data_IF_970922823211
#
_entry.id   IF_970922823211
#
_cell.length_a   1.000
_cell.length_b   1.000
_cell.length_c   1.000
_cell.angle_alpha   90.00
_cell.angle_beta   90.00
_cell.angle_gamma   90.00
#
_symmetry.space_group_name_H-M   'P 1'
#
loop_
_entity.id
_entity.type
_entity.pdbx_description
1 polymer ?
#
# COMPACT_ATOMS: atom_id res chain seq x y z
N UNK A 1 -13.58 -0.56 11.35
CA UNK A 1 -12.63 -1.00 10.43
C UNK A 1 -11.55 -2.20 10.51
N UNK A 2 -10.77 -3.03 10.22
CA UNK A 2 -9.55 -4.23 10.83
C UNK A 2 -8.31 -3.43 10.74
N UNK A 3 -7.22 -3.40 11.38
CA UNK A 3 -6.46 -3.58 11.90
C UNK A 3 -5.27 -4.13 12.41
N UNK A 4 -3.99 -4.16 12.42
CA UNK A 4 -3.22 -4.88 13.31
C UNK A 4 -2.66 -3.85 14.08
N UNK A 5 -1.89 -4.13 14.92
CA UNK A 5 -1.51 -3.85 16.46
C UNK A 5 0.14 -3.44 15.58
N UNK A 6 0.63 -2.05 15.73
CA UNK A 6 2.22 -2.34 15.63
C UNK A 6 2.17 -1.76 13.68
N UNK A 7 0.81 -1.97 12.72
CA UNK A 7 0.99 -1.64 11.42
C UNK A 7 1.22 -0.24 11.64
N UNK A 8 2.43 0.64 10.47
CA UNK A 8 2.18 1.76 10.19
C UNK A 8 1.07 2.00 9.36
N UNK A 9 0.33 3.04 9.77
CA UNK A 9 -0.89 4.11 8.66
C UNK A 9 -0.58 4.99 7.89
N UNK A 10 0.68 5.93 8.52
CA UNK A 10 0.62 7.30 7.29
C UNK A 10 2.28 6.86 7.60
N UNK A 11 2.90 6.60 6.25
CA UNK A 11 4.27 6.42 5.02
C UNK A 11 4.30 7.89 4.44
N UNK A 12 4.42 8.71 5.06
CA UNK A 12 4.51 10.01 4.22
C UNK A 12 5.83 10.81 4.24
N UNK A 13 6.45 10.32 3.18
CA UNK A 13 8.09 10.83 2.78
C UNK A 13 8.27 12.01 2.92
N UNK A 14 9.05 12.65 3.59
CA UNK A 14 9.76 14.02 3.53
C UNK A 14 10.29 14.02 2.51
N UNK A 15 10.38 15.36 1.28
CA UNK A 15 11.16 15.44 0.57
C UNK A 15 11.70 16.59 0.01
N UNK A 16 11.85 17.31 1.60
CA UNK A 16 12.72 18.57 1.32
C UNK A 16 14.38 18.60 0.39
N UNK A 17 14.74 17.14 0.91
CA UNK A 17 15.90 16.63 1.18
C UNK A 17 16.11 16.90 -0.72
N UNK A 18 15.20 16.05 -0.93
CA UNK A 18 14.91 15.65 -2.72
C UNK A 18 14.80 17.15 -3.93
N UNK A 19 13.91 18.34 -3.33
CA UNK A 19 13.65 19.24 -4.02
C UNK A 19 14.82 20.02 -3.45
N UNK A 20 15.48 20.54 -2.49
CA UNK A 20 16.61 21.20 -2.31
C UNK A 20 17.69 20.85 -3.49
N UNK A 21 17.82 19.25 -3.94
CA UNK A 21 18.59 19.22 -5.11
C UNK A 21 18.01 19.37 -6.39
N UNK A 22 16.68 20.11 -6.57
CA UNK A 22 16.08 20.35 -7.57
C UNK A 22 15.09 18.96 -8.29
N UNK A 23 15.15 18.27 -7.44
CA UNK A 23 13.80 17.35 -7.77
C UNK A 23 12.86 17.45 -7.56
N UNK A 24 11.58 17.77 -8.82
CA UNK A 24 10.31 17.91 -8.98
C UNK A 24 9.43 16.81 -9.11
N UNK A 25 8.64 16.36 -8.17
CA UNK A 25 7.68 15.09 -8.34
C UNK A 25 7.21 15.70 -10.12
N UNK A 26 6.60 14.84 -11.23
CA UNK A 26 6.30 15.21 -12.66
C UNK A 26 4.88 14.22 -12.17
N UNK A 27 4.76 13.29 -11.68
CA UNK A 27 3.70 12.30 -11.90
C UNK A 27 2.22 12.75 -10.56
N UNK A 28 1.34 12.88 -10.55
CA UNK A 28 0.29 12.99 -9.65
C UNK A 28 -0.10 11.37 -9.00
N UNK A 29 -0.58 11.15 -7.81
CA UNK A 29 -0.45 10.50 -7.14
C UNK A 29 -1.74 9.38 -7.72
N UNK A 30 -2.81 10.31 -8.94
CA UNK A 30 -4.19 9.62 -9.38
C UNK A 30 -3.10 8.66 -10.67
N UNK A 31 -2.82 9.73 -11.47
CA UNK A 31 -1.97 9.55 -12.80
C UNK A 31 -0.71 7.95 -12.22
N UNK A 32 -0.21 8.21 -11.32
CA UNK A 32 0.61 7.19 -10.94
C UNK A 32 0.14 5.55 -10.57
N UNK A 33 -1.07 5.63 -9.71
CA UNK A 33 -2.49 4.64 -9.58
C UNK A 33 -2.71 4.43 -10.58
N UNK A 34 -3.53 5.26 -11.31
CA UNK A 34 -3.36 4.36 -12.90
C UNK A 34 -2.96 3.66 -13.76
N UNK A 35 -1.85 4.57 -13.55
CA UNK A 35 -0.60 3.70 -14.38
C UNK A 35 -0.30 2.01 -14.00
N UNK A 36 0.09 2.31 -12.60
CA UNK A 36 0.00 1.07 -11.97
C UNK A 36 -0.69 0.03 -12.19
N UNK A 37 -2.09 -0.10 -12.16
CA UNK A 37 -3.16 -1.25 -12.29
C UNK A 37 -3.49 -0.78 -13.96
N UNK A 38 -3.18 -0.08 -14.47
CA UNK A 38 -2.88 -0.61 -15.67
C UNK A 38 -1.75 -1.35 -16.83
N UNK A 39 -0.87 -1.18 -15.73
CA UNK A 39 0.28 -2.19 -15.96
C UNK A 39 -0.29 -3.90 -14.93
N UNK A 40 -0.56 -3.78 -14.04
CA UNK A 40 -1.13 -4.97 -13.52
C UNK A 40 -2.28 -5.73 -14.00
N UNK A 41 -3.15 -5.04 -14.74
CA UNK A 41 -4.14 -5.78 -15.67
C UNK A 41 -3.48 -6.12 -17.00
N UNK A 42 -2.10 -5.98 -17.30
CA UNK A 42 -1.60 -6.15 -18.29
C UNK A 42 -0.33 -7.54 -18.27
N UNK A 43 -0.33 -7.90 -17.24
CA UNK A 43 0.08 -9.14 -16.65
C UNK A 43 -0.55 -10.42 -16.58
N UNK A 44 0.12 -11.70 -17.10
CA UNK A 44 -0.38 -12.96 -17.11
C UNK A 44 0.13 -13.60 -15.65
N UNK A 45 -1.17 -14.29 -15.08
CA UNK A 45 -0.82 -15.25 -13.92
C UNK A 45 -0.34 -14.77 -12.78
N UNK A 46 -1.35 -13.77 -11.79
CA UNK A 46 -0.84 -13.21 -11.01
C UNK A 46 -1.77 -13.93 -10.09
N UNK A 47 -1.01 -14.80 -9.14
CA UNK A 47 -0.81 -15.55 -7.79
C UNK A 47 -1.71 -14.19 -6.62
N UNK A 48 -3.06 -15.14 -6.31
CA UNK A 48 -3.47 -14.71 -5.19
C UNK A 48 -2.70 -15.03 -4.17
N UNK A 49 -1.42 -14.08 -3.27
CA UNK A 49 -1.00 -14.73 -2.23
C UNK A 49 -1.72 -14.30 -1.11
N UNK A 50 -2.09 -12.96 -1.18
CA UNK A 50 -2.75 -12.05 -0.32
C UNK A 50 -3.77 -12.50 0.39
N UNK A 51 -4.74 -13.55 0.03
CA UNK A 51 -5.83 -13.49 0.64
C UNK A 51 -5.93 -14.63 1.46
N UNK A 52 -4.76 -15.46 1.30
CA UNK A 52 -4.13 -16.96 2.14
C UNK A 52 -3.53 -16.22 3.31
N UNK A 53 -2.37 -14.91 3.01
CA UNK A 53 -1.78 -14.15 4.20
C UNK A 53 -3.08 -13.65 5.15
N UNK A 54 -4.14 -13.02 4.70
CA UNK A 54 -5.15 -12.83 5.68
C UNK A 54 -6.07 -13.68 6.37
N UNK A 55 -6.20 -14.27 6.07
CA UNK A 55 -6.29 -15.86 6.96
C UNK A 55 -5.80 -16.49 7.79
N UNK A 56 -4.20 -16.30 7.43
CA UNK A 56 -3.44 -16.92 8.55
C UNK A 56 -2.97 -15.76 9.75
N UNK A 57 -2.93 -14.43 9.42
CA UNK A 57 -3.31 -13.23 10.03
C UNK A 57 -4.23 -13.51 11.11
N UNK A 58 -5.03 -13.44 10.82
CA UNK A 58 -7.01 -13.53 10.99
C UNK A 58 -6.84 -14.63 12.17
N UNK A 59 -6.38 -16.03 11.85
CA UNK A 59 -6.29 -17.20 12.49
C UNK A 59 -5.10 -17.28 13.83
N UNK A 60 -4.29 -16.10 13.59
CA UNK A 60 -2.91 -15.91 14.27
C UNK A 60 -3.62 -14.70 15.56
N UNK A 61 -4.72 -14.23 15.39
CA UNK A 61 -4.99 -12.94 16.56
C UNK A 61 -4.39 -12.03 16.15
N UNK A 62 -3.84 -11.34 14.87
CA UNK A 62 -3.19 -9.95 14.83
C UNK A 62 -4.07 -9.04 14.29
N UNK A 63 -5.37 -9.58 13.53
CA UNK A 63 -6.36 -8.66 12.77
C UNK A 63 -7.25 -8.14 13.97
N UNK A 64 -7.14 -6.95 14.12
CA UNK A 64 -8.45 -6.44 15.71
C UNK A 64 -9.31 -5.91 14.67
N UNK A 65 -10.70 -5.54 15.61
CA UNK A 65 -12.04 -5.21 15.08
C UNK A 65 -11.66 -3.55 15.93
N UNK A 66 -11.66 -2.46 15.02
CA UNK A 66 -12.05 -1.54 15.69
C UNK A 66 -13.23 -1.02 16.30
N UNK A 67 -13.32 -1.04 17.56
CA UNK A 67 -14.42 -0.69 18.42
C UNK A 67 -15.51 0.01 18.09
N UNK A 68 -16.74 -0.39 18.08
CA UNK A 68 -17.82 0.84 17.46
C UNK A 68 -17.75 1.75 18.20
#
# INVERSE_FOLDING_TARGET
GEFRPGEMRHLISDTTLARSAGYKPTVDLSDGIGRYIDWIRAQSDIRDYFSEASEILKNKGIVHRVAR
#
